data_IF_445772241468
#
_entry.id   IF_445772241468
#
_cell.length_a   1.000
_cell.length_b   1.000
_cell.length_c   1.000
_cell.angle_alpha   90.00
_cell.angle_beta   90.00
_cell.angle_gamma   90.00
#
_symmetry.space_group_name_H-M   'P 1'
#
loop_
_entity.id
_entity.type
_entity.pdbx_description
1 polymer ?
#
# COMPACT_ATOMS: atom_id res chain seq x y z
N UNK A 1 14.82 25.60 -18.40
CA UNK A 1 14.85 24.38 -19.20
C UNK A 1 13.39 23.27 -18.59
N UNK A 2 12.24 23.72 -19.57
CA UNK A 2 10.97 23.36 -19.04
C UNK A 2 10.94 22.00 -20.19
N UNK A 3 10.98 20.88 -19.48
CA UNK A 3 10.26 19.54 -20.70
C UNK A 3 8.78 19.69 -20.80
N UNK A 4 8.54 19.85 -21.76
CA UNK A 4 7.19 19.63 -22.43
C UNK A 4 7.04 18.02 -22.66
N UNK A 5 6.01 17.44 -22.60
CA UNK A 5 5.98 16.29 -22.97
C UNK A 5 5.14 14.87 -22.06
N UNK A 6 3.74 15.06 -22.46
CA UNK A 6 2.72 14.35 -21.71
C UNK A 6 3.21 12.46 -22.07
N UNK A 7 4.39 11.94 -21.04
CA UNK A 7 4.15 10.07 -21.22
C UNK A 7 3.34 9.88 -19.77
N UNK A 8 2.46 9.66 -20.74
CA UNK A 8 0.90 9.27 -19.45
C UNK A 8 1.45 7.85 -19.88
N UNK A 9 1.90 7.21 -20.23
CA UNK A 9 2.17 5.78 -20.19
C UNK A 9 3.18 4.91 -19.06
N UNK A 10 4.35 5.79 -18.54
CA UNK A 10 5.05 5.56 -17.67
C UNK A 10 3.98 5.53 -16.21
N UNK A 11 2.75 5.90 -16.22
CA UNK A 11 2.19 6.31 -14.93
C UNK A 11 1.19 5.28 -15.04
N UNK A 12 0.75 5.19 -15.65
CA UNK A 12 -0.02 3.68 -15.77
C UNK A 12 0.39 2.23 -14.99
N UNK A 13 1.85 2.13 -15.77
CA UNK A 13 2.54 0.67 -15.72
C UNK A 13 2.46 0.82 -14.26
N UNK A 14 3.28 2.34 -13.64
CA UNK A 14 3.67 2.54 -12.33
C UNK A 14 2.87 2.03 -11.26
N UNK A 15 1.28 2.11 -11.63
CA UNK A 15 0.11 2.13 -10.68
C UNK A 15 -0.08 0.42 -10.61
N UNK A 16 0.05 0.02 -12.10
CA UNK A 16 -0.02 -1.30 -11.95
C UNK A 16 1.11 -2.27 -11.59
N UNK A 17 2.20 -1.54 -11.40
CA UNK A 17 3.65 -2.28 -10.89
C UNK A 17 3.09 -2.59 -9.23
N UNK A 18 2.80 -1.04 -8.41
CA UNK A 18 1.87 -0.86 -7.45
C UNK A 18 1.48 -1.96 -7.04
N UNK A 19 0.34 -2.04 -7.86
CA UNK A 19 -1.04 -3.20 -7.53
C UNK A 19 -0.71 -4.24 -7.23
N UNK A 20 0.30 -5.15 -8.08
CA UNK A 20 0.93 -6.21 -8.32
C UNK A 20 1.82 -6.48 -7.47
N UNK A 21 2.40 -5.70 -6.51
CA UNK A 21 3.52 -5.53 -5.46
C UNK A 21 2.88 -4.63 -4.16
N UNK A 22 1.74 -4.91 -4.04
CA UNK A 22 1.24 -4.76 -2.77
C UNK A 22 1.44 -5.33 -1.62
N UNK A 23 2.02 -6.37 -1.70
CA UNK A 23 1.95 -7.61 -0.19
C UNK A 23 3.63 -7.79 -0.68
N UNK A 24 4.35 -7.17 -1.22
CA UNK A 24 5.92 -6.99 -1.35
C UNK A 24 6.37 -5.81 -1.02
N UNK A 25 7.58 -5.53 -0.58
CA UNK A 25 8.61 -4.05 -0.54
C UNK A 25 8.80 -4.04 -2.17
N UNK A 26 7.95 -2.46 -2.31
CA UNK A 26 7.55 -2.32 -3.81
C UNK A 26 9.35 -0.91 -3.66
N UNK A 27 10.12 -1.37 -5.16
CA UNK A 27 11.25 -0.71 -4.93
C UNK A 27 10.95 0.57 -6.19
N UNK A 28 10.72 1.62 -5.72
CA UNK A 28 10.30 2.92 -6.46
C UNK A 28 11.70 3.17 -7.20
N UNK A 29 12.80 3.25 -7.00
CA UNK A 29 14.16 3.25 -7.29
C UNK A 29 14.35 2.80 -9.02
N UNK A 30 13.80 1.63 -9.01
CA UNK A 30 13.79 0.19 -10.42
C UNK A 30 12.74 0.74 -10.90
N UNK A 31 11.60 1.09 -10.60
CA UNK A 31 10.44 2.05 -11.14
C UNK A 31 10.77 3.34 -11.80
N UNK A 32 11.40 4.23 -11.56
CA UNK A 32 12.16 5.10 -12.05
C UNK A 32 13.18 5.01 -13.25
N UNK A 33 13.98 4.27 -12.75
CA UNK A 33 15.17 3.62 -13.41
C UNK A 33 14.57 3.00 -15.30
N UNK A 34 13.64 1.96 -14.56
CA UNK A 34 12.88 1.66 -16.05
C UNK A 34 12.00 2.63 -16.84
N UNK A 35 11.72 4.28 -16.24
CA UNK A 35 11.00 5.23 -16.59
C UNK A 35 11.97 6.10 -17.23
N UNK A 36 12.95 5.52 -17.18
CA UNK A 36 13.83 6.96 -17.15
C UNK A 36 14.24 8.34 -16.79
N UNK A 37 13.29 8.04 -15.05
CA UNK A 37 13.08 9.42 -14.61
C UNK A 37 13.39 9.65 -13.47
N UNK A 38 13.95 10.49 -12.80
CA UNK A 38 13.62 10.48 -11.01
C UNK A 38 13.08 10.12 -10.42
N UNK A 39 13.37 9.64 -9.30
CA UNK A 39 12.38 9.23 -8.24
C UNK A 39 11.88 10.26 -7.55
N UNK A 40 12.04 11.43 -7.40
CA UNK A 40 11.41 12.80 -7.29
C UNK A 40 10.39 13.18 -8.20
N UNK A 41 10.96 12.81 -9.88
CA UNK A 41 9.92 13.09 -10.38
C UNK A 41 8.65 12.06 -10.39
N UNK A 42 8.82 11.19 -10.41
CA UNK A 42 7.80 9.62 -10.34
C UNK A 42 6.80 10.42 -9.55
N UNK A 43 7.44 10.89 -8.20
CA UNK A 43 6.85 11.38 -7.04
C UNK A 43 5.95 12.08 -7.51
N UNK A 44 6.29 13.45 -8.17
CA UNK A 44 5.35 14.47 -8.38
C UNK A 44 4.43 14.24 -9.31
N UNK A 45 4.26 13.10 -10.56
CA UNK A 45 3.77 12.71 -11.72
C UNK A 45 2.76 12.15 -10.75
N UNK A 46 2.91 10.96 -10.16
CA UNK A 46 1.66 10.11 -9.39
C UNK A 46 1.16 10.86 -8.22
N UNK A 47 1.76 11.76 -7.40
CA UNK A 47 0.83 12.89 -6.26
C UNK A 47 -0.05 14.16 -7.42
N UNK A 48 0.22 14.75 -8.36
CA UNK A 48 -0.55 15.20 -9.10
C UNK A 48 -1.81 14.71 -9.78
N UNK A 49 -1.36 13.09 -10.17
CA UNK A 49 -2.77 12.12 -11.41
C UNK A 49 -3.33 11.75 -9.85
N UNK A 50 -2.77 11.64 -8.84
CA UNK A 50 -3.84 10.68 -7.83
C UNK A 50 -4.12 11.01 -6.67
N UNK A 51 -3.32 12.56 -6.49
CA UNK A 51 -4.43 13.55 -5.97
C UNK A 51 -2.97 13.03 -4.46
N UNK A 52 -2.46 11.98 -3.93
CA UNK A 52 -1.86 11.13 -3.16
C UNK A 52 -0.64 10.78 -2.84
N UNK A 53 0.27 11.05 -2.29
CA UNK A 53 1.36 10.11 -2.06
C UNK A 53 1.80 9.11 -2.48
N UNK A 54 2.49 8.15 -2.91
CA UNK A 54 2.34 6.32 -3.97
C UNK A 54 2.96 5.95 -2.07
N UNK A 55 3.55 6.52 -1.35
CA UNK A 55 3.69 5.95 0.51
C UNK A 55 2.53 5.99 0.75
N UNK A 56 1.42 6.84 0.83
CA UNK A 56 -0.13 7.10 1.03
C UNK A 56 -0.94 6.27 0.91
N UNK A 57 -0.85 5.99 -0.89
CA UNK A 57 -1.36 4.99 -1.32
C UNK A 57 -1.21 4.03 -1.48
N UNK A 58 -0.01 3.29 -1.08
CA UNK A 58 0.58 1.94 -0.41
C UNK A 58 -0.26 1.52 0.75
N UNK A 59 0.21 2.36 1.70
CA UNK A 59 0.09 2.18 3.09
C UNK A 59 -1.25 1.93 2.96
N UNK A 60 -2.62 2.78 2.90
CA UNK A 60 -3.89 2.80 2.71
C UNK A 60 -4.85 1.41 1.84
N UNK A 61 -4.12 1.19 0.57
CA UNK A 61 -4.15 0.12 -0.01
C UNK A 61 -4.05 -1.51 1.09
N UNK A 62 -3.05 -1.63 1.70
CA UNK A 62 -2.19 -2.44 2.48
C UNK A 62 -3.49 -2.89 3.68
N UNK A 63 -3.58 -1.33 4.29
CA UNK A 63 -4.57 -1.82 5.45
C UNK A 63 -6.18 -2.19 5.02
N UNK A 64 -6.44 -1.73 3.62
CA UNK A 64 -7.99 -2.40 3.24
C UNK A 64 -7.92 -4.08 2.81
N UNK A 65 -6.46 -4.07 2.34
CA UNK A 65 -6.39 -5.69 1.81
C UNK A 65 -6.20 -6.57 3.51
N UNK A 66 -5.51 -6.12 4.50
CA UNK A 66 -5.75 -6.72 5.67
C UNK A 66 -6.77 -6.92 6.22
N UNK A 67 -7.76 -5.66 6.10
CA UNK A 67 -9.52 -5.78 6.30
C UNK A 67 -10.20 -6.45 5.69
N UNK A 68 -9.59 -6.46 4.45
CA UNK A 68 -10.62 -7.76 3.39
C UNK A 68 -9.93 -8.66 4.11
N UNK A 69 -8.23 -9.02 4.42
CA UNK A 69 -8.40 -10.74 5.24
C UNK A 69 -9.24 -10.68 6.33
N UNK A 70 -9.08 -10.33 7.48
CA UNK A 70 -10.25 -9.77 8.69
C UNK A 70 -11.37 -10.28 8.16
N UNK A 71 -11.78 -9.60 7.21
CA UNK A 71 -13.32 -9.58 7.00
C UNK A 71 -13.77 -11.15 6.52
N UNK A 72 -13.37 -11.91 5.93
CA UNK A 72 -13.41 -12.87 5.30
C UNK A 72 -12.56 -14.16 6.26
N UNK A 73 -11.73 -13.94 7.04
CA UNK A 73 -11.70 -15.06 8.01
C UNK A 73 -12.33 -15.10 9.03
N UNK A 74 -13.16 -16.16 9.57
CA UNK A 74 -14.21 -16.44 10.49
C UNK A 74 -13.12 -16.21 11.81
N UNK A 75 -12.60 -16.38 12.44
CA UNK A 75 -11.44 -15.66 13.41
C UNK A 75 -11.52 -14.21 13.66
N UNK A 76 -12.46 -13.52 14.55
CA UNK A 76 -12.53 -12.57 15.76
C UNK A 76 -11.22 -12.22 15.49
N UNK A 77 -10.90 -10.70 15.74
CA UNK A 77 -9.61 -9.83 15.25
C UNK A 77 -9.80 -9.40 16.89
N UNK A 78 -10.29 -9.55 17.64
CA UNK A 78 -10.88 -10.03 19.34
C UNK A 78 -9.91 -11.25 19.57
N UNK A 79 -8.89 -11.38 19.43
CA UNK A 79 -7.96 -12.67 19.93
C UNK A 79 -6.69 -12.58 20.57
N UNK A 80 -6.53 -11.30 20.87
CA UNK A 80 -5.43 -11.25 22.34
C UNK A 80 -6.06 -11.52 23.51
N UNK A 81 -5.34 -13.12 23.61
CA UNK A 81 -4.89 -14.12 24.90
C UNK A 81 -5.49 -13.37 25.90
N UNK A 82 -6.44 -13.67 26.31
CA UNK A 82 -7.10 -13.53 27.63
C UNK A 82 -8.52 -14.29 28.22
N UNK A 83 -8.05 -15.36 27.75
CA UNK A 83 -9.25 -16.73 28.02
C UNK A 83 -8.04 -17.91 27.64
N UNK A 84 -6.89 -17.49 28.50
CA UNK A 84 -6.17 -18.36 29.40
C UNK A 84 -5.45 -18.56 30.77
N UNK A 85 -6.02 -17.49 31.32
CA UNK A 85 -6.25 -17.08 33.17
C UNK A 85 -7.02 -16.74 33.35
N UNK A 86 -8.25 -16.56 33.57
CA UNK A 86 -8.83 -16.17 33.83
C UNK A 86 -10.02 -17.15 34.61
N UNK A 87 -9.79 -18.59 34.43
CA UNK A 87 -10.86 -19.66 35.05
C UNK A 87 -10.43 -19.82 36.24
N UNK A 88 -10.60 -18.90 37.54
CA UNK A 88 -10.82 -19.40 38.63
C UNK A 88 -11.33 -18.20 39.82
N UNK A 89 -11.55 -17.23 39.16
CA UNK A 89 -12.16 -15.71 40.43
C UNK A 89 -13.35 -15.17 39.57
N UNK A 90 -14.49 -15.85 39.63
CA UNK A 90 -15.74 -15.48 39.83
C UNK A 90 -16.86 -16.37 39.38
N UNK A 91 -16.55 -17.42 40.08
CA UNK A 91 -17.72 -18.36 40.35
C UNK A 91 -17.48 -18.62 41.79
N UNK A 92 -18.08 -18.68 43.05
CA UNK A 92 -19.56 -18.59 43.16
C UNK A 92 -19.95 -19.82 44.13
#
# INVERSE_FOLDING_TARGET
MGMNGKNAYPLKWAIDYIEEHLNEPIQLEELAKTCYISLMQLYREFQRTSGHSIKDYIRKRRISNACIEIKYSPLPITGTLTAGSFCAVYCG
#
